data_IF_923724647483
#
_entry.id   IF_923724647483
#
_cell.length_a   1.000
_cell.length_b   1.000
_cell.length_c   1.000
_cell.angle_alpha   90.00
_cell.angle_beta   90.00
_cell.angle_gamma   90.00
#
_symmetry.space_group_name_H-M   'P 1'
#
loop_
_entity.id
_entity.type
_entity.pdbx_description
1 polymer ?
#
# COMPACT_ATOMS: atom_id res chain seq x y z
N UNK A 1 3.66 3.64 7.58
CA UNK A 1 3.14 3.31 7.53
C UNK A 1 4.29 1.87 7.28
N UNK A 2 5.29 1.92 7.28
CA UNK A 2 6.19 0.64 7.56
C UNK A 2 7.53 0.91 8.52
N UNK A 3 7.84 2.44 8.56
CA UNK A 3 9.34 3.12 9.21
C UNK A 3 10.37 2.88 7.96
N UNK A 4 9.93 2.19 6.75
CA UNK A 4 11.36 2.05 6.10
C UNK A 4 11.47 3.34 5.77
N UNK A 5 12.98 3.29 5.28
CA UNK A 5 13.58 4.44 4.40
C UNK A 5 12.97 4.85 3.10
N UNK A 6 12.40 6.05 2.71
CA UNK A 6 12.19 5.81 1.03
C UNK A 6 12.87 6.51 0.21
N UNK A 7 13.36 6.51 -1.09
CA UNK A 7 14.00 7.15 -1.67
C UNK A 7 13.44 8.04 -2.35
N UNK A 8 13.79 9.19 -2.59
CA UNK A 8 13.10 10.50 -3.22
C UNK A 8 13.30 10.56 -4.59
N UNK A 9 12.60 10.84 -5.80
CA UNK A 9 13.15 10.51 -6.74
C UNK A 9 12.34 12.24 -7.28
N UNK A 10 12.99 12.79 -7.39
CA UNK A 10 12.37 14.43 -8.03
C UNK A 10 12.25 14.13 -9.36
N UNK A 11 11.48 15.39 -9.71
CA UNK A 11 10.89 15.55 -11.24
C UNK A 11 12.18 15.39 -12.31
N UNK A 12 11.58 14.44 -13.45
CA UNK A 12 13.03 15.01 -14.44
C UNK A 12 12.11 14.52 -16.07
N UNK A 13 12.52 15.49 -16.82
CA UNK A 13 11.65 15.27 -18.41
C UNK A 13 10.40 14.58 -18.53
N UNK A 14 10.18 13.78 -18.16
CA UNK A 14 8.76 13.00 -18.33
C UNK A 14 7.74 12.28 -16.76
N UNK A 15 8.49 12.68 -15.60
CA UNK A 15 8.24 11.71 -14.47
C UNK A 15 8.18 13.17 -13.40
N UNK A 16 7.07 12.78 -12.84
CA UNK A 16 6.41 13.66 -11.55
C UNK A 16 6.98 13.29 -10.37
N UNK A 17 7.56 14.01 -9.44
CA UNK A 17 8.08 13.77 -8.19
C UNK A 17 7.91 12.46 -7.65
N UNK A 18 8.27 11.53 -7.13
CA UNK A 18 7.36 10.08 -6.64
C UNK A 18 8.84 9.67 -5.80
N UNK A 19 8.37 8.42 -5.03
CA UNK A 19 8.66 7.50 -3.86
C UNK A 19 9.05 6.21 -3.91
N UNK A 20 10.05 5.98 -3.87
CA UNK A 20 10.67 4.17 -3.83
C UNK A 20 10.88 3.66 -2.56
N UNK A 21 10.47 2.41 -2.57
CA UNK A 21 10.94 2.05 -1.35
C UNK A 21 12.21 0.64 -1.89
N UNK A 22 13.73 1.20 -1.47
CA UNK A 22 14.59 0.27 -1.67
C UNK A 22 14.85 -1.18 -1.01
N UNK A 23 15.16 -2.37 -1.84
CA UNK A 23 14.95 -3.78 -0.56
C UNK A 23 16.28 -3.37 0.12
N UNK A 24 17.17 -3.07 0.47
CA UNK A 24 18.24 -2.27 1.35
C UNK A 24 17.71 -1.73 2.26
N UNK A 25 16.54 -0.87 2.45
CA UNK A 25 15.86 0.26 2.84
C UNK A 25 14.78 -0.28 3.84
N UNK A 26 14.23 -1.60 3.28
CA UNK A 26 12.86 -2.51 4.36
C UNK A 26 13.35 -2.46 5.45
N UNK A 27 12.53 -2.28 6.60
CA UNK A 27 12.28 -2.51 7.95
C UNK A 27 11.62 -3.89 7.98
N UNK A 28 11.60 -4.52 9.09
CA UNK A 28 10.90 -5.87 9.42
C UNK A 28 9.43 -6.04 8.70
N UNK A 29 8.65 -4.58 9.21
CA UNK A 29 7.49 -4.19 8.48
C UNK A 29 7.21 -3.91 6.86
N UNK A 30 8.26 -3.90 6.37
CA UNK A 30 8.50 -3.07 5.43
C UNK A 30 7.80 -3.75 4.05
N UNK A 31 8.05 -5.77 4.84
CA UNK A 31 7.53 -6.60 3.45
C UNK A 31 6.27 -6.69 3.59
N UNK A 32 5.68 -6.00 4.43
CA UNK A 32 3.76 -5.87 4.97
C UNK A 32 3.19 -4.64 4.97
N UNK A 33 4.43 -3.89 3.93
CA UNK A 33 3.96 -2.53 3.43
C UNK A 33 2.90 -2.64 2.25
N UNK A 34 1.45 -2.23 2.02
CA UNK A 34 0.62 -2.37 1.15
C UNK A 34 1.25 -1.51 -0.22
N UNK A 35 2.61 -0.54 -0.21
CA UNK A 35 3.22 -0.44 -0.88
C UNK A 35 4.36 -1.02 -1.70
N UNK A 36 5.18 -2.04 -0.73
CA UNK A 36 5.80 -2.84 -1.46
C UNK A 36 4.96 -4.19 -1.61
N UNK A 37 4.17 -4.83 -1.08
CA UNK A 37 3.47 -5.89 -1.28
C UNK A 37 1.95 -5.72 -1.60
N UNK A 38 1.38 -5.23 -2.56
CA UNK A 38 -0.10 -4.71 -2.93
C UNK A 38 -0.83 -6.26 -2.86
N UNK A 39 -2.11 -6.51 -2.35
CA UNK A 39 -2.48 -7.50 -2.67
C UNK A 39 -3.22 -8.12 -3.84
N UNK A 40 -3.15 -9.57 -4.42
CA UNK A 40 -3.25 -9.81 -5.42
C UNK A 40 -4.54 -9.17 -6.14
N UNK A 41 -5.50 -8.87 -5.71
CA UNK A 41 -6.55 -8.43 -6.34
C UNK A 41 -6.18 -6.72 -6.92
N UNK A 42 -4.80 -6.25 -6.07
CA UNK A 42 -5.40 -5.10 -6.44
C UNK A 42 -4.04 -5.30 -7.86
N UNK A 43 -3.16 -6.44 -7.30
CA UNK A 43 -2.05 -6.24 -8.98
C UNK A 43 -3.50 -6.61 -10.35
N UNK A 44 -4.01 -8.04 -10.10
CA UNK A 44 -4.50 -8.17 -11.12
C UNK A 44 -5.55 -7.17 -11.65
N UNK A 45 -6.13 -5.78 -11.02
CA UNK A 45 -6.24 -4.65 -10.80
C UNK A 45 -5.54 -3.78 -12.55
N UNK A 46 -4.84 -3.28 -11.51
CA UNK A 46 -3.64 -2.79 -12.47
C UNK A 46 -3.02 -3.31 -13.48
N UNK A 47 -3.17 -4.26 -13.77
CA UNK A 47 -2.58 -5.28 -14.82
C UNK A 47 -3.75 -5.28 -16.16
N UNK A 48 -4.88 -5.72 -15.63
CA UNK A 48 -5.89 -4.85 -16.10
C UNK A 48 -6.11 -3.18 -16.79
N UNK A 49 -6.20 -2.62 -16.03
CA UNK A 49 -5.89 -1.39 -16.36
C UNK A 49 -4.85 -0.94 -17.20
N UNK A 50 -3.34 -1.81 -17.11
CA UNK A 50 -2.35 -1.29 -17.96
C UNK A 50 -2.75 -1.54 -19.61
N UNK A 51 -3.83 -2.70 -19.62
CA UNK A 51 -3.88 -2.93 -20.92
C UNK A 51 -4.62 -1.77 -21.43
N UNK A 52 -5.15 -1.09 -21.25
CA UNK A 52 -5.87 0.26 -22.09
C UNK A 52 -4.73 1.71 -21.56
N UNK A 53 -4.10 1.62 -20.04
CA UNK A 53 -3.07 2.85 -19.99
C UNK A 53 -2.09 2.32 -19.70
N UNK A 54 -0.93 1.99 -20.31
CA UNK A 54 0.56 1.58 -19.89
C UNK A 54 1.03 1.96 -18.85
N UNK A 55 0.62 3.32 -18.50
CA UNK A 55 1.33 4.29 -17.71
C UNK A 55 0.86 3.96 -16.50
N UNK A 56 -0.55 3.43 -16.22
CA UNK A 56 -1.33 3.30 -14.84
C UNK A 56 -0.37 2.72 -13.80
N UNK A 57 -0.35 3.66 -12.94
CA UNK A 57 0.40 3.38 -11.67
C UNK A 57 -0.11 2.43 -10.82
N UNK A 58 -0.01 1.52 -9.53
CA UNK A 58 -0.34 0.79 -8.23
C UNK A 58 -0.78 1.84 -7.85
N UNK A 59 -2.13 1.49 -7.33
CA UNK A 59 -2.94 2.44 -6.38
C UNK A 59 -3.42 1.36 -5.26
N UNK A 60 -3.24 1.67 -4.07
CA UNK A 60 -3.87 0.93 -2.94
C UNK A 60 -4.61 1.10 -2.71
N UNK A 61 -5.49 0.32 -2.56
CA UNK A 61 -7.11 0.76 -1.95
C UNK A 61 -7.13 0.83 -0.90
N UNK A 62 -8.45 1.87 -0.61
CA UNK A 62 -8.92 2.59 0.84
C UNK A 62 -9.87 2.31 0.83
N UNK A 63 -10.50 1.72 2.42
CA UNK A 63 -11.70 1.36 2.63
C UNK A 63 -11.80 1.67 4.23
N UNK A 64 -12.91 1.11 5.00
CA UNK A 64 -12.82 1.38 6.35
C UNK A 64 -12.55 0.23 6.63
N UNK A 65 -11.90 -0.11 7.81
CA UNK A 65 -11.08 -1.44 8.27
C UNK A 65 -11.46 -1.77 9.81
N UNK A 66 -11.79 -2.49 10.25
CA UNK A 66 -11.16 -3.26 11.68
C UNK A 66 -10.13 -4.28 11.97
N UNK A 67 -9.29 -3.42 12.69
CA UNK A 67 -7.99 -3.93 13.15
C UNK A 67 -8.67 -5.33 14.50
N UNK A 68 -8.78 -6.70 13.81
CA UNK A 68 -9.24 -7.57 15.42
C UNK A 68 -7.89 -7.62 16.26
N UNK A 69 -7.08 -7.30 16.35
CA UNK A 69 -5.46 -7.55 17.20
C UNK A 69 -5.33 -6.44 18.34
N UNK A 70 -6.18 -4.97 17.65
CA UNK A 70 -5.95 -4.19 18.40
C UNK A 70 -7.25 -3.49 18.76
N UNK A 71 -8.61 -3.91 18.48
CA UNK A 71 -9.48 -3.31 18.26
C UNK A 71 -10.20 -2.51 17.98
N UNK A 72 -9.50 -1.49 16.66
CA UNK A 72 -9.67 0.10 16.53
C UNK A 72 -9.89 -0.44 15.07
N UNK A 73 -11.31 0.80 14.63
CA UNK A 73 -11.47 1.16 13.48
C UNK A 73 -10.62 2.06 12.97
N UNK A 74 -10.13 1.93 11.86
CA UNK A 74 -9.41 2.88 10.86
C UNK A 74 -10.00 3.32 9.36
N UNK A 75 -9.46 4.30 9.18
CA UNK A 75 -10.00 4.54 7.89
C UNK A 75 -8.79 4.68 6.61
N UNK A 76 -8.51 3.46 5.78
CA UNK A 76 -6.92 3.74 4.70
C UNK A 76 -6.98 2.44 4.00
N UNK A 77 -5.44 2.54 3.87
CA UNK A 77 -5.00 1.40 3.18
C UNK A 77 -5.48 0.12 4.07
N UNK A 78 -5.50 -1.58 3.52
CA UNK A 78 -5.37 -2.42 4.69
C UNK A 78 -4.00 -2.91 5.31
N UNK A 79 -3.88 -1.34 6.17
CA UNK A 79 -2.77 -1.43 6.89
C UNK A 79 -2.43 -1.15 8.26
N UNK A 80 -2.87 -1.77 9.84
CA UNK A 80 -2.74 -1.02 11.00
C UNK A 80 -1.89 -0.75 11.01
N UNK A 81 -2.02 0.42 11.80
CA UNK A 81 -0.41 1.55 12.08
C UNK A 81 0.12 1.56 13.56
N UNK A 82 -0.47 0.57 14.60
CA UNK A 82 -0.82 0.29 15.33
C UNK A 82 -0.29 -0.81 16.08
N UNK A 83 -0.52 -2.21 14.56
CA UNK A 83 -0.29 -3.30 14.83
C UNK A 83 0.87 -3.81 13.99
N UNK A 84 1.31 -2.54 13.07
CA UNK A 84 2.37 -2.25 11.69
C UNK A 84 2.23 -4.11 10.64
N UNK A 85 0.75 -4.10 10.50
CA UNK A 85 0.44 -5.41 9.86
C UNK A 85 -0.57 -4.82 9.35
N UNK A 86 -1.18 -5.89 8.03
CA UNK A 86 -2.51 -5.77 7.04
C UNK A 86 -3.52 -6.96 7.81
N UNK A 87 -3.22 -8.21 8.55
CA UNK A 87 -2.89 -8.69 8.76
C UNK A 87 -4.83 -9.58 9.07
N UNK A 88 -4.63 -8.55 10.13
CA UNK A 88 -6.02 -8.93 11.19
C UNK A 88 -6.81 -7.10 10.98
N UNK A 89 -7.00 -7.07 9.97
CA UNK A 89 -7.45 -5.48 8.95
C UNK A 89 -9.01 -6.65 8.42
N UNK A 90 -10.08 -6.46 9.18
CA UNK A 90 -11.03 -6.83 8.37
C UNK A 90 -11.45 -5.64 7.71
N UNK A 91 -12.34 -5.74 6.27
CA UNK A 91 -13.43 -4.17 5.60
C UNK A 91 -14.68 -4.54 6.72
N UNK A 92 -14.62 -3.75 7.06
CA UNK A 92 -15.49 -3.07 8.03
C UNK A 92 -16.97 -3.33 6.18
N UNK A 93 -17.85 -4.14 6.89
CA UNK A 93 -19.06 -3.95 5.86
C UNK A 93 -19.79 -2.49 5.51
N UNK A 94 -19.78 -1.83 4.59
CA UNK A 94 -21.02 -0.61 4.88
C UNK A 94 -22.11 -1.47 5.00
N UNK A 95 -22.66 -0.93 6.19
CA UNK A 95 -24.13 -1.45 5.66
C UNK A 95 -25.22 -0.26 4.89
#
# INVERSE_FOLDING_TARGET
LCGSALRYHPQYDTELPWFEHTDDGLTEHGQQCPYVRPERREIQLIKRLQQFVPDALPVVRKASWYCRQCHHDYYGERYCTHCQTGRFSEEGGAE
#
